data_IF_182083889583
#
_entry.id   IF_182083889583
#
_cell.length_a   1.000
_cell.length_b   1.000
_cell.length_c   1.000
_cell.angle_alpha   90.00
_cell.angle_beta   90.00
_cell.angle_gamma   90.00
#
_symmetry.space_group_name_H-M   'P 1'
#
loop_
_entity.id
_entity.type
_entity.pdbx_description
1 polymer ?
#
# COMPACT_ATOMS: atom_id res chain seq x y z
N UNK A 1 -6.46 -8.68 -6.49
CA UNK A 1 -5.86 -8.97 -5.11
C UNK A 1 -4.14 -9.21 -5.57
N UNK A 2 -3.89 -10.33 -5.20
CA UNK A 2 -1.82 -10.38 -5.43
C UNK A 2 -1.31 -9.65 -6.44
N UNK A 3 -1.91 -9.72 -8.09
CA UNK A 3 -1.26 -9.50 -8.57
C UNK A 3 -1.98 -7.64 -8.82
N UNK A 4 -2.86 -7.35 -8.88
CA UNK A 4 -3.12 -6.24 -8.08
C UNK A 4 -2.72 -5.33 -7.29
N UNK A 5 -2.77 -5.56 -6.26
CA UNK A 5 -1.75 -5.43 -4.97
C UNK A 5 -0.45 -4.65 -5.97
N UNK A 6 0.19 -5.52 -6.49
CA UNK A 6 1.69 -5.77 -6.57
C UNK A 6 1.61 -4.36 -7.74
N UNK A 7 1.01 -4.38 -8.45
CA UNK A 7 0.68 -2.73 -9.77
C UNK A 7 0.29 -2.18 -9.18
N UNK A 8 -0.30 -2.25 -7.97
CA UNK A 8 -0.73 -0.73 -7.69
C UNK A 8 0.65 -0.16 -6.71
N UNK A 9 1.02 -0.99 -5.89
CA UNK A 9 2.62 -0.63 -5.15
C UNK A 9 3.81 -0.36 -6.22
N UNK A 10 3.75 -0.75 -7.26
CA UNK A 10 4.77 -0.44 -8.33
C UNK A 10 4.23 0.84 -9.10
N UNK A 11 2.83 1.06 -9.24
CA UNK A 11 1.99 2.18 -9.98
C UNK A 11 2.37 3.46 -8.71
N UNK A 12 2.59 3.78 -7.24
CA UNK A 12 2.88 4.29 -6.65
C UNK A 12 4.03 5.19 -6.65
N UNK A 13 5.14 3.18 -6.38
CA UNK A 13 6.59 3.81 -6.50
C UNK A 13 7.21 4.20 -7.63
N UNK A 14 6.97 3.71 -8.97
CA UNK A 14 7.65 3.41 -9.70
C UNK A 14 6.77 4.90 -10.78
N UNK A 15 6.03 5.25 -10.80
CA UNK A 15 4.87 6.34 -11.88
C UNK A 15 4.74 7.63 -10.69
N UNK A 16 4.03 7.47 -9.60
CA UNK A 16 3.77 8.69 -9.17
C UNK A 16 4.60 9.13 -8.04
N UNK A 17 5.47 8.39 -7.07
CA UNK A 17 5.99 9.09 -6.24
C UNK A 17 7.67 9.67 -6.57
N UNK A 18 8.25 9.40 -7.98
CA UNK A 18 8.92 10.14 -8.33
C UNK A 18 8.86 11.59 -8.99
N UNK A 19 7.42 11.58 -9.99
CA UNK A 19 7.05 12.83 -10.13
C UNK A 19 6.97 13.76 -8.70
N UNK A 20 6.07 13.07 -7.74
CA UNK A 20 5.61 14.16 -6.66
C UNK A 20 6.67 14.55 -5.94
N UNK A 21 7.63 13.52 -5.71
CA UNK A 21 8.69 14.46 -5.15
C UNK A 21 9.61 15.44 -5.73
N UNK A 22 9.59 15.29 -6.97
CA UNK A 22 10.28 16.42 -8.15
C UNK A 22 9.14 17.76 -8.30
N UNK A 23 7.93 17.64 -7.80
CA UNK A 23 7.06 18.71 -7.89
C UNK A 23 7.18 19.42 -6.74
N UNK A 24 7.07 20.95 -6.92
CA UNK A 24 7.46 21.97 -5.97
C UNK A 24 5.75 21.98 -5.36
N UNK A 25 5.85 21.89 -3.89
CA UNK A 25 5.03 22.01 -3.12
C UNK A 25 3.83 23.04 -3.45
N UNK A 26 3.99 24.46 -3.48
CA UNK A 26 3.40 25.68 -3.97
C UNK A 26 2.80 25.53 -5.17
N UNK A 27 2.72 24.53 -6.28
CA UNK A 27 2.08 24.26 -7.35
C UNK A 27 0.99 23.57 -7.76
N UNK A 28 0.21 24.13 -8.63
CA UNK A 28 -1.18 23.63 -8.19
C UNK A 28 -1.08 21.63 -9.09
N UNK A 29 0.21 21.48 -9.80
CA UNK A 29 0.44 19.86 -9.75
C UNK A 29 0.66 19.35 -8.86
N UNK A 30 1.03 19.66 -7.69
CA UNK A 30 1.53 19.21 -6.87
C UNK A 30 0.28 18.38 -5.89
N UNK A 31 -0.65 19.30 -5.82
CA UNK A 31 -2.10 18.84 -5.43
C UNK A 31 -2.65 18.12 -6.23
N UNK A 32 -2.69 18.25 -7.34
CA UNK A 32 -3.45 17.45 -8.04
C UNK A 32 -2.00 15.23 -8.37
N UNK A 33 -0.92 15.38 -7.84
CA UNK A 33 -0.28 14.55 -7.19
C UNK A 33 -0.47 13.85 -6.48
N UNK A 34 -0.43 14.52 -5.43
CA UNK A 34 -0.84 13.88 -4.06
C UNK A 34 -2.12 13.81 -4.13
N UNK A 35 -3.21 14.17 -4.27
CA UNK A 35 -4.56 13.78 -4.50
C UNK A 35 -4.48 12.34 -5.49
N UNK A 36 -3.53 11.97 -6.46
CA UNK A 36 -3.61 10.83 -7.01
C UNK A 36 -2.73 9.89 -6.08
N UNK A 37 -1.92 10.07 -5.51
CA UNK A 37 -1.34 9.15 -4.29
C UNK A 37 -2.41 9.01 -3.78
N UNK A 38 -3.21 9.43 -2.52
CA UNK A 38 -3.72 9.26 -1.72
C UNK A 38 -5.03 8.30 -2.15
N UNK A 39 -5.65 8.44 -3.47
CA UNK A 39 -6.81 8.07 -3.87
C UNK A 39 -6.35 6.27 -3.92
N UNK A 40 -4.92 6.14 -4.72
CA UNK A 40 -4.41 4.89 -4.94
C UNK A 40 -4.24 4.34 -3.73
N UNK A 41 -3.27 4.99 -2.49
CA UNK A 41 -3.35 4.39 -0.99
C UNK A 41 -4.50 4.00 0.04
N UNK A 42 -5.96 4.96 -0.39
CA UNK A 42 -6.66 4.82 0.71
C UNK A 42 -7.19 3.99 -0.17
N UNK A 43 -7.38 3.66 -1.64
CA UNK A 43 -8.33 2.09 -2.47
C UNK A 43 -7.65 0.46 -2.20
N UNK A 44 -5.89 1.15 -1.73
CA UNK A 44 -5.39 -0.25 -1.75
C UNK A 44 -5.47 -0.78 -0.31
N UNK A 45 -5.30 0.61 0.80
CA UNK A 45 -5.65 -0.14 2.27
C UNK A 45 -7.05 -0.94 2.21
N UNK A 46 -8.21 0.05 1.50
CA UNK A 46 -9.31 -0.51 1.72
C UNK A 46 -9.54 -2.07 1.46
N UNK A 47 -8.90 -2.82 0.78
CA UNK A 47 -8.96 -3.90 -0.40
C UNK A 47 -8.13 -4.73 0.63
N UNK A 48 -7.11 -4.38 0.86
CA UNK A 48 -6.17 -4.86 2.29
C UNK A 48 -6.61 -5.50 3.09
N UNK A 49 -7.63 -4.03 3.62
CA UNK A 49 -8.38 -3.98 5.19
C UNK A 49 -9.43 -4.89 5.27
N UNK A 50 -10.28 -5.00 4.23
CA UNK A 50 -11.45 -5.59 3.99
C UNK A 50 -11.96 -6.67 3.20
N UNK A 51 -10.93 -7.16 2.25
CA UNK A 51 -10.73 -8.53 1.73
C UNK A 51 -9.57 -9.82 2.26
N UNK A 52 -8.38 -9.00 1.76
CA UNK A 52 -6.79 -10.00 1.77
C UNK A 52 -6.55 -10.10 3.74
N UNK A 53 -5.97 -9.60 4.59
CA UNK A 53 -6.54 -9.57 5.85
C UNK A 53 -7.61 -10.38 6.61
N UNK A 54 -9.08 -10.16 6.29
CA UNK A 54 -9.72 -11.43 6.51
C UNK A 54 -9.54 -12.45 5.86
N UNK A 55 -9.01 -13.01 4.98
CA UNK A 55 -8.56 -14.17 4.30
C UNK A 55 -7.77 -15.09 4.94
N UNK A 56 -6.50 -13.76 5.14
CA UNK A 56 -5.40 -14.24 5.90
C UNK A 56 -5.49 -14.89 7.08
N UNK A 57 -6.46 -13.94 7.97
CA UNK A 57 -6.43 -14.56 9.24
C UNK A 57 -7.68 -15.69 9.47
N UNK A 58 -8.36 -16.02 8.66
CA UNK A 58 -9.14 -17.24 8.13
C UNK A 58 -8.42 -18.58 7.61
N UNK A 59 -7.09 -18.51 7.14
CA UNK A 59 -6.81 -19.21 5.90
C UNK A 59 -5.40 -19.84 6.70
N UNK A 60 -4.54 -18.70 7.67
CA UNK A 60 -3.56 -18.73 8.42
C UNK A 60 -3.58 -19.15 10.15
N UNK A 61 -4.36 -18.28 10.63
CA UNK A 61 -5.09 -18.98 11.94
C UNK A 61 -3.78 -18.06 12.72
N UNK A 62 -4.01 -17.83 14.13
CA UNK A 62 -3.21 -16.69 15.08
C UNK A 62 -1.73 -17.25 15.46
N UNK A 63 -1.37 -18.78 15.55
CA UNK A 63 0.05 -19.29 15.82
C UNK A 63 0.59 -18.32 14.65
N UNK A 64 0.32 -18.61 13.65
CA UNK A 64 1.03 -18.43 12.04
C UNK A 64 1.43 -17.04 12.13
N UNK A 65 0.08 -16.52 12.11
CA UNK A 65 0.44 -14.63 12.11
C UNK A 65 1.07 -14.18 12.93
N UNK A 66 0.91 -14.55 14.43
CA UNK A 66 2.11 -14.30 15.79
C UNK A 66 3.83 -14.47 14.72
N UNK A 67 4.03 -16.03 14.32
CA UNK A 67 5.27 -16.23 13.87
C UNK A 67 5.63 -14.84 13.07
N UNK A 68 4.78 -15.33 11.69
CA UNK A 68 5.24 -14.02 10.71
C UNK A 68 5.34 -13.04 11.36
N UNK A 69 4.35 -12.32 12.07
CA UNK A 69 4.30 -10.92 12.68
C UNK A 69 5.64 -10.57 13.34
N UNK A 70 6.44 -11.41 14.08
CA UNK A 70 7.37 -11.82 14.74
C UNK A 70 8.72 -11.47 13.70
N UNK A 71 8.67 -12.68 12.86
CA UNK A 71 9.87 -12.64 11.54
C UNK A 71 9.65 -11.24 11.24
N UNK A 72 8.28 -10.36 11.00
CA UNK A 72 8.36 -8.97 10.11
C UNK A 72 9.11 -8.15 11.55
N UNK A 73 8.61 -7.73 12.65
CA UNK A 73 9.54 -7.56 13.69
C UNK A 73 10.71 -6.99 13.73
N UNK A 74 11.61 -8.28 13.73
CA UNK A 74 12.87 -8.44 13.04
C UNK A 74 13.28 -8.31 11.96
N UNK A 75 12.83 -7.80 11.07
CA UNK A 75 13.12 -7.00 9.60
C UNK A 75 13.30 -6.02 9.82
N UNK A 76 12.86 -5.30 10.26
CA UNK A 76 12.65 -3.79 10.70
C UNK A 76 13.77 -3.20 11.01
#
# INVERSE_FOLDING_TARGET
>A
MYHEAKEEHRTVDSLVLPDLKQTEPSTTEFSGRVKVVKELLEHHIEEEETEMFPQAKKLLGKATLDALGAEMEAMK
#
